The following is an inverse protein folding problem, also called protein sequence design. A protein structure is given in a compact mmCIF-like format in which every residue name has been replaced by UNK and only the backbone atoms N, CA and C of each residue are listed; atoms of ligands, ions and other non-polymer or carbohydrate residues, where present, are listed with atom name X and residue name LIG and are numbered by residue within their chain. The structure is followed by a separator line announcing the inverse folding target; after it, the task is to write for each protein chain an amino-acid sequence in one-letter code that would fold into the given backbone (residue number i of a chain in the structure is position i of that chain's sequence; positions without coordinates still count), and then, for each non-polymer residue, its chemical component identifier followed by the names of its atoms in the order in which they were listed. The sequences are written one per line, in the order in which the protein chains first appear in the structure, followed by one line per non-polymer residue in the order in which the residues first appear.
data_IF_931646877229
#
_entry.id   IF_931646877229
#
_cell.length_a   1.000
_cell.length_b   1.000
_cell.length_c   1.000
_cell.angle_alpha   90.00
_cell.angle_beta   90.00
_cell.angle_gamma   90.00
#
_symmetry.space_group_name_H-M   'P 1'
#
loop_
_entity.id
_entity.type
_entity.pdbx_description
1 polymer ?
#
# COMPACT_ATOMS: atom_id res chain seq x y z
N UNK A 1 -23.45 8.16 9.43
CA UNK A 1 -22.53 8.11 8.62
C UNK A 1 -21.14 8.89 8.91
N UNK A 2 -20.29 7.92 9.42
CA UNK A 2 -18.72 8.91 10.06
C UNK A 2 -18.12 8.39 8.66
N UNK A 3 -17.90 9.50 7.96
CA UNK A 3 -16.51 9.78 6.99
C UNK A 3 -15.29 9.94 7.67
N UNK A 4 -14.42 9.17 7.89
CA UNK A 4 -13.19 9.86 8.39
C UNK A 4 -12.78 10.76 7.78
N UNK A 5 -12.78 11.83 8.22
CA UNK A 5 -11.95 13.18 7.89
C UNK A 5 -11.10 12.96 6.86
N UNK A 6 -10.82 12.88 5.90
CA UNK A 6 -9.84 13.08 4.70
C UNK A 6 -8.16 13.43 5.04
N UNK A 7 -7.49 12.39 5.57
CA UNK A 7 -5.84 13.09 6.41
C UNK A 7 -5.20 14.05 6.08
N UNK A 8 -5.62 14.63 4.22
CA UNK A 8 -4.65 15.38 3.42
C UNK A 8 -5.70 16.71 3.27
N UNK A 9 -6.48 17.35 4.12
CA UNK A 9 -7.61 18.40 3.73
C UNK A 9 -6.32 19.32 3.50
N UNK A 10 -5.09 19.87 3.30
CA UNK A 10 -4.70 21.35 3.93
C UNK A 10 -3.29 21.27 3.18
N UNK A 11 -2.54 20.81 2.11
CA UNK A 11 -1.54 21.01 1.85
C UNK A 11 -1.62 21.06 0.22
N UNK A 12 -1.53 22.29 -0.82
CA UNK A 12 -2.03 22.43 -2.59
C UNK A 12 -0.56 21.56 -3.25
N UNK A 13 0.58 21.16 -2.78
CA UNK A 13 1.48 20.58 -3.36
C UNK A 13 1.56 19.46 -2.78
N UNK A 14 0.94 18.35 -3.40
CA UNK A 14 1.22 16.92 -3.24
C UNK A 14 2.47 16.55 -4.23
N UNK A 15 3.58 15.86 -3.50
CA UNK A 15 4.49 15.48 -3.99
C UNK A 15 4.35 13.86 -4.62
N UNK A 16 3.27 13.99 -5.85
CA UNK A 16 2.81 13.00 -6.05
C UNK A 16 3.87 11.12 -6.70
N UNK A 17 4.84 12.07 -7.06
CA UNK A 17 5.94 11.50 -6.94
C UNK A 17 6.62 10.24 -5.98
N UNK A 18 6.58 10.99 -4.58
CA UNK A 18 7.19 10.67 -3.67
C UNK A 18 6.00 9.71 -2.92
N UNK A 19 4.42 10.31 -3.04
CA UNK A 19 3.71 9.12 -2.48
C UNK A 19 3.41 7.87 -3.77
N UNK A 20 3.82 8.22 -5.12
CA UNK A 20 3.55 7.25 -5.61
C UNK A 20 4.74 5.89 -5.53
N UNK A 21 5.73 6.40 -5.48
CA UNK A 21 6.87 5.62 -4.67
C UNK A 21 6.80 4.73 -3.31
N UNK A 22 5.83 5.60 -2.56
CA UNK A 22 5.37 5.13 -1.38
C UNK A 22 4.63 3.88 -1.64
N UNK A 23 3.69 3.98 -2.51
CA UNK A 23 2.81 2.96 -2.78
C UNK A 23 3.12 1.75 -3.95
N UNK A 24 4.27 2.51 -4.47
CA UNK A 24 4.96 0.99 -5.10
C UNK A 24 5.69 0.54 -4.09
N UNK A 25 6.43 1.06 -2.98
CA UNK A 25 7.12 0.36 -2.16
C UNK A 25 6.39 -0.88 -1.03
N UNK A 26 5.03 -0.60 -0.74
CA UNK A 26 4.17 -0.90 -0.30
C UNK A 26 3.85 -2.59 -0.99
N UNK A 27 3.69 -2.08 -2.49
CA UNK A 27 3.41 -3.42 -2.96
C UNK A 27 4.06 -4.17 -3.05
N UNK A 28 5.54 -3.76 -3.25
CA UNK A 28 6.84 -4.83 -3.09
C UNK A 28 7.01 -5.48 -1.65
N UNK A 29 7.07 -4.96 -0.68
CA UNK A 29 7.22 -5.92 0.69
C UNK A 29 5.87 -6.19 0.87
N UNK A 30 4.91 -6.37 0.06
CA UNK A 30 3.68 -6.91 0.28
C UNK A 30 3.78 -8.39 -0.16
N UNK A 31 4.69 -8.74 -1.76
CA UNK A 31 5.08 -9.59 -2.55
C UNK A 31 6.38 -10.20 -1.88
N UNK A 32 6.81 -9.41 -1.43
CA UNK A 32 8.42 -10.16 -0.35
C UNK A 32 7.97 -11.10 1.02
N UNK A 33 6.81 -9.99 1.33
CA UNK A 33 5.88 -11.18 2.82
C UNK A 33 5.28 -12.19 2.56
N UNK A 34 4.91 -12.20 1.30
CA UNK A 34 3.96 -13.07 0.83
C UNK A 34 4.92 -14.79 0.22
N UNK A 35 6.25 -14.12 -0.56
CA UNK A 35 7.37 -15.16 -0.65
C UNK A 35 7.96 -15.56 0.85
N UNK A 36 8.03 -15.21 1.51
CA UNK A 36 8.97 -15.31 2.64
C UNK A 36 7.76 -16.56 3.47
N UNK A 37 6.64 -15.87 3.52
CA UNK A 37 5.53 -16.54 4.24
C UNK A 37 5.26 -18.29 3.43
N UNK A 38 5.21 -17.87 1.67
CA UNK A 38 5.22 -19.24 0.90
C UNK A 38 6.19 -20.45 1.52
N UNK A 39 7.47 -19.55 1.66
CA UNK A 39 8.83 -20.49 2.08
C UNK A 39 8.52 -21.30 2.84
N UNK A 40 8.07 -20.48 4.42
CA UNK A 40 7.92 -21.27 5.74
C UNK A 40 6.80 -22.39 5.42
N UNK A 41 5.93 -22.11 4.75
CA UNK A 41 4.95 -23.12 4.82
C UNK A 41 5.56 -24.46 4.10
N UNK A 42 6.05 -24.03 2.78
CA UNK A 42 6.91 -25.31 2.43
C UNK A 42 7.59 -26.20 3.15
N UNK A 43 8.43 -25.13 4.45
CA UNK A 43 8.88 -26.33 5.54
C UNK A 43 8.35 -26.62 6.33
N UNK A 44 7.25 -26.26 6.50
CA UNK A 44 6.00 -26.84 7.32
C UNK A 44 4.52 -27.32 7.34
N UNK A 45 4.20 -28.54 7.65
CA UNK A 45 3.18 -29.26 6.93
C UNK A 45 2.02 -28.07 6.74
N UNK A 46 1.44 -27.22 6.38
CA UNK A 46 0.55 -26.01 7.07
C UNK A 46 -0.05 -26.11 5.30
N UNK A 47 0.16 -26.51 4.42
CA UNK A 47 0.07 -25.68 3.13
C UNK A 47 -1.33 -25.43 2.50
N UNK A 48 -2.58 -25.12 2.94
CA UNK A 48 -4.09 -24.68 2.90
C UNK A 48 -4.04 -23.15 2.92
N UNK A 49 -3.71 -22.69 4.22
CA UNK A 49 -4.31 -21.41 5.06
C UNK A 49 -3.20 -20.66 4.23
N UNK A 50 -1.96 -20.98 4.04
CA UNK A 50 -0.64 -20.02 3.96
C UNK A 50 -1.16 -19.67 2.44
N UNK A 51 -1.00 -21.05 1.87
CA UNK A 51 -1.35 -20.40 0.20
C UNK A 51 -2.75 -19.02 -0.06
N UNK A 52 -3.86 -19.45 0.61
CA UNK A 52 -4.83 -18.65 0.32
C UNK A 52 -4.72 -17.04 1.34
N UNK A 53 -3.52 -16.73 2.24
CA UNK A 53 -3.04 -15.78 2.98
C UNK A 53 -2.10 -15.04 1.82
N UNK A 54 -1.23 -16.17 1.13
CA UNK A 54 -0.04 -15.75 -0.54
C UNK A 54 -0.64 -15.06 -1.17
N UNK A 55 -1.82 -15.79 -1.92
CA UNK A 55 -2.61 -15.60 -2.55
C UNK A 55 -3.47 -14.51 -3.14
N UNK A 56 -3.87 -14.06 -1.60
CA UNK A 56 -4.56 -12.46 -1.31
C UNK A 56 -3.17 -11.40 -1.11
N UNK A 57 -2.23 -11.73 -0.30
CA UNK A 57 -1.20 -10.68 -0.75
C UNK A 57 -1.19 -10.32 -1.90
N UNK A 58 -0.68 -11.44 -2.70
CA UNK A 58 -0.50 -11.15 -3.83
C UNK A 58 -1.30 -10.20 -4.95
N UNK A 59 -2.50 -10.91 -4.60
CA UNK A 59 -3.39 -10.21 -5.38
C UNK A 59 -3.80 -8.66 -4.73
N UNK A 60 -3.24 -8.23 -3.51
CA UNK A 60 -3.57 -6.83 -2.77
C UNK A 60 -2.48 -5.99 -3.72
N UNK A 61 -1.26 -6.59 -3.90
CA UNK A 61 -0.26 -5.96 -4.55
C UNK A 61 -0.41 -5.35 -5.90
N UNK A 62 -0.91 -6.49 -6.56
CA UNK A 62 -1.14 -6.11 -7.77
C UNK A 62 -2.48 -5.01 -8.03
N UNK A 63 -3.12 -4.60 -6.72
CA UNK A 63 -4.33 -3.76 -6.57
C UNK A 63 -3.99 -2.24 -6.59
N UNK A 64 -2.96 -2.72 -5.19
CA UNK A 64 -2.15 -1.63 -5.32
C UNK A 64 -1.18 -0.37 -6.38
N UNK A 65 -0.33 -1.72 -7.17
CA UNK A 65 -0.06 -1.04 -8.57
C UNK A 65 -0.95 -0.32 -9.49
N UNK A 66 -1.99 -1.01 -9.72
CA UNK A 66 -3.39 -0.42 -10.87
C UNK A 66 -3.43 0.64 -10.25
N UNK A 67 -3.72 0.62 -8.93
CA UNK A 67 -4.08 2.44 -7.86
C UNK A 67 -3.12 3.35 -8.13
N UNK A 68 -1.52 2.56 -8.26
CA UNK A 68 -0.97 3.35 -8.36
C UNK A 68 -0.34 4.36 -9.46
N UNK A 69 -0.57 3.43 -10.37
CA UNK A 69 -0.79 3.77 -11.51
C UNK A 69 -1.39 5.02 -12.63
N UNK A 70 -2.77 4.93 -11.37
CA UNK A 70 -4.31 5.62 -11.48
C UNK A 70 -3.89 7.06 -11.13
N UNK A 71 -2.79 7.25 -9.95
CA UNK A 71 -2.52 8.02 -8.91
C UNK A 71 -1.74 8.70 -9.65
N UNK A 72 -0.42 8.05 -10.33
CA UNK A 72 0.18 9.02 -10.82
C UNK A 72 -0.20 9.94 -12.34
N UNK A 73 -1.53 9.57 -12.50
CA UNK A 73 -2.41 9.99 -13.51
C UNK A 73 -3.12 11.19 -12.98
N UNK A 74 -4.02 10.95 -11.89
CA UNK A 74 -4.82 12.23 -11.42
C UNK A 74 -4.24 12.39 -10.38
N UNK A 75 -3.82 12.40 -9.79
CA UNK A 75 -3.02 13.01 -8.24
C UNK A 75 -4.02 12.66 -6.92
N UNK A 76 -5.13 11.81 -7.37
CA UNK A 76 -5.88 11.90 -6.08
C UNK A 76 -5.69 11.21 -5.14
N UNK A 77 -5.35 11.78 -3.90
CA UNK A 77 -5.08 11.17 -2.46
C UNK A 77 -5.93 10.38 -1.79
N UNK A 78 -7.32 9.78 -2.98
CA UNK A 78 -8.31 8.87 -2.45
C UNK A 78 -7.54 7.68 -2.68
N UNK A 79 -7.13 7.74 -4.15
CA UNK A 79 -6.11 6.31 -4.60
C UNK A 79 -5.10 6.43 -3.61
N UNK A 80 -4.20 7.22 -3.24
CA UNK A 80 -3.37 6.94 -1.88
C UNK A 80 -3.63 6.05 -1.13
N UNK A 81 -5.17 7.45 -0.14
CA UNK A 81 -5.73 6.40 1.41
C UNK A 81 -5.98 4.69 0.74
N UNK A 82 -6.68 4.64 -0.68
CA UNK A 82 -6.82 3.21 -1.13
C UNK A 82 -5.60 2.28 -0.52
N UNK A 83 -4.79 2.11 -1.09
CA UNK A 83 -3.34 2.14 -1.50
C UNK A 83 -2.87 1.75 0.15
N UNK A 84 -3.08 2.56 0.88
CA UNK A 84 -2.70 2.10 2.34
C UNK A 84 -3.67 1.23 2.85
N UNK A 85 -4.75 1.30 2.85
CA UNK A 85 -5.62 0.63 3.48
C UNK A 85 -5.68 -1.04 3.04
N UNK A 86 -5.06 -1.03 1.61
CA UNK A 86 -4.90 -2.50 1.25
C UNK A 86 -4.05 -3.07 1.72
N UNK A 87 -2.35 -2.29 1.84
CA UNK A 87 -1.35 -2.54 2.74
C UNK A 87 -1.98 -2.89 3.87
N UNK A 88 -3.27 -2.21 5.09
CA UNK A 88 -2.84 -2.11 6.10
C UNK A 88 -2.28 -1.27 6.99
N UNK A 89 -1.73 -0.38 5.83
CA UNK A 89 -1.34 0.49 6.81
C UNK A 89 -2.03 2.26 6.77
N UNK A 90 -1.79 3.22 7.99
CA UNK A 90 -2.86 3.92 7.98
C UNK A 90 -1.65 5.15 8.75
N UNK A 91 -1.06 5.70 7.71
CA UNK A 91 0.00 6.52 8.83
C UNK A 91 -0.82 8.39 8.78
N UNK A 92 0.04 8.31 9.81
CA UNK A 92 -0.79 9.52 10.40
C UNK A 92 0.01 10.54 9.62
N UNK A 93 -0.19 12.03 10.20
CA UNK A 93 0.09 13.29 9.20
C UNK A 93 1.74 13.72 9.35
N UNK A 94 2.64 13.09 10.51
CA UNK A 94 4.14 13.22 10.58
C UNK A 94 4.46 12.19 9.51
N UNK A 95 4.26 10.79 9.36
CA UNK A 95 4.79 10.33 8.22
C UNK A 95 4.65 10.99 6.85
N UNK A 96 3.30 10.82 6.44
CA UNK A 96 2.82 12.07 5.18
C UNK A 96 3.50 12.81 5.07
N UNK A 97 4.02 13.92 6.11
CA UNK A 97 5.15 15.16 5.99
C UNK A 97 6.29 14.69 5.89
N UNK A 98 6.97 13.49 6.01
CA UNK A 98 8.00 12.90 6.10
C UNK A 98 8.37 12.26 4.33
N UNK A 99 7.26 11.87 3.78
CA UNK A 99 7.33 11.55 2.86
C UNK A 99 6.98 13.01 1.48
N UNK A 100 6.83 14.16 1.96
CA UNK A 100 6.44 15.32 1.15
C UNK A 100 8.00 16.36 1.24
N UNK A 101 8.67 15.71 2.40
CA UNK A 101 10.33 16.09 2.71
C UNK A 101 11.08 15.40 1.77
N UNK A 102 10.77 13.85 1.98
CA UNK A 102 11.86 12.51 1.23
C UNK A 102 11.44 13.17 -0.05
N UNK A 103 12.29 13.68 -0.66
CA UNK A 103 12.89 13.54 -1.81
C UNK A 103 13.33 14.81 -2.48
#
# INVERSE_FOLDING_TARGET
MNKTPAINATSTTHNVAAYAACMDELAVQMVESAGTLRESAMSTVAGNAILQTVTSMELRASQIRNITAEFRLSGDMASFDQACQLAGWSPDRQALASLQVAH
#
